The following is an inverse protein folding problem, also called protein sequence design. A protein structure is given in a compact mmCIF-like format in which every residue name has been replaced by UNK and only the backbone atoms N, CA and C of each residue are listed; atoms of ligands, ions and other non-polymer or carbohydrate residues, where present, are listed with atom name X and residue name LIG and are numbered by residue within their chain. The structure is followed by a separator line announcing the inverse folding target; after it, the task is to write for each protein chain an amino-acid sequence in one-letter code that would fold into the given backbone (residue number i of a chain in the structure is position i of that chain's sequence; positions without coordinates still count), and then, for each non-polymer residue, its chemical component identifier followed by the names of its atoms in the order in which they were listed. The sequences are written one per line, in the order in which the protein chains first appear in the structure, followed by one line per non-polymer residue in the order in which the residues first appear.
data_IF_937168181783
#
_entry.id   IF_937168181783
#
_cell.length_a   1.000
_cell.length_b   1.000
_cell.length_c   1.000
_cell.angle_alpha   90.00
_cell.angle_beta   90.00
_cell.angle_gamma   90.00
#
_symmetry.space_group_name_H-M   'P 1'
#
loop_
_entity.id
_entity.type
_entity.pdbx_description
1 polymer ?
#
# COMPACT_ATOMS: atom_id res chain seq x y z
N UNK A 1 13.72 -1.66 -20.76
CA UNK A 1 12.56 -1.71 -19.94
C UNK A 1 11.72 -2.97 -20.17
N UNK A 2 11.37 -3.89 -19.43
CA UNK A 2 10.60 -4.98 -20.06
C UNK A 2 8.73 -4.38 -19.83
N UNK A 3 8.02 -4.56 -21.13
CA UNK A 3 7.03 -4.10 -21.14
C UNK A 3 6.16 -4.68 -20.27
N UNK A 4 5.15 -3.90 -18.88
CA UNK A 4 4.45 -4.46 -17.84
C UNK A 4 3.17 -3.94 -18.32
N UNK A 5 2.67 -3.51 -19.33
CA UNK A 5 1.69 -2.88 -19.86
C UNK A 5 0.14 -4.06 -19.72
N UNK A 6 0.41 -5.24 -20.29
CA UNK A 6 0.04 -6.59 -20.21
C UNK A 6 -0.60 -7.06 -18.62
N UNK A 7 0.25 -6.87 -17.79
CA UNK A 7 0.51 -7.20 -16.49
C UNK A 7 -0.72 -6.31 -15.83
N UNK A 8 -0.55 -4.64 -15.86
CA UNK A 8 -1.44 -3.86 -15.56
C UNK A 8 -2.85 -3.73 -15.98
N UNK A 9 -3.07 -4.24 -17.45
CA UNK A 9 -4.77 -4.61 -18.02
C UNK A 9 -5.41 -5.62 -17.43
N UNK A 10 -4.36 -6.15 -17.07
CA UNK A 10 -4.62 -8.35 -16.02
C UNK A 10 -5.25 -7.90 -14.63
N UNK A 11 -4.90 -6.46 -14.07
CA UNK A 11 -4.85 -5.95 -13.06
C UNK A 11 -6.03 -5.34 -13.15
N UNK A 12 -7.11 -5.12 -13.91
CA UNK A 12 -7.72 -4.11 -13.70
C UNK A 12 -7.42 -2.47 -14.04
N UNK A 13 -6.12 -2.38 -14.33
CA UNK A 13 -5.65 -0.78 -13.72
C UNK A 13 -6.07 0.06 -14.97
N UNK A 14 -6.14 1.65 -14.42
CA UNK A 14 -6.50 2.72 -15.74
C UNK A 14 -5.20 3.22 -15.74
N UNK A 15 -4.54 1.88 -16.82
CA UNK A 15 -3.24 2.02 -18.16
C UNK A 15 -3.06 3.56 -18.25
N UNK A 16 -3.77 3.83 -19.05
CA UNK A 16 -3.54 5.64 -19.56
C UNK A 16 -3.44 6.82 -18.17
N UNK A 17 -4.22 6.48 -17.44
CA UNK A 17 -4.16 7.28 -16.44
C UNK A 17 -2.95 6.95 -15.48
N UNK A 18 -2.48 5.46 -15.17
CA UNK A 18 -1.36 5.23 -15.00
C UNK A 18 0.04 5.69 -15.16
N UNK A 19 0.18 5.83 -16.54
CA UNK A 19 1.21 6.42 -17.73
C UNK A 19 1.27 7.82 -17.32
N UNK A 20 0.10 8.96 -17.10
CA UNK A 20 0.39 10.33 -16.31
C UNK A 20 1.47 9.88 -14.97
N UNK A 21 1.45 9.16 -14.30
CA UNK A 21 2.05 8.67 -12.81
C UNK A 21 3.40 9.07 -13.26
N UNK A 22 3.84 7.36 -13.97
CA UNK A 22 4.91 7.27 -14.82
C UNK A 22 5.82 8.51 -15.26
N UNK A 23 5.03 9.13 -16.24
CA UNK A 23 5.91 9.83 -16.80
C UNK A 23 6.66 11.43 -15.69
N UNK A 24 5.91 11.44 -14.99
CA UNK A 24 6.44 12.74 -14.21
C UNK A 24 8.07 12.11 -13.25
N UNK A 25 7.57 10.81 -12.52
CA UNK A 25 8.09 10.29 -11.43
C UNK A 25 9.88 10.30 -12.27
N UNK A 26 10.36 9.86 -13.27
CA UNK A 26 12.01 10.33 -13.93
C UNK A 26 12.28 11.89 -13.29
N UNK A 27 11.73 12.70 -14.09
CA UNK A 27 12.10 13.96 -13.86
C UNK A 27 12.02 14.38 -12.52
N UNK A 28 11.40 14.12 -11.34
CA UNK A 28 11.38 13.86 -9.96
C UNK A 28 12.38 13.34 -9.55
N UNK A 29 12.91 12.34 -9.88
CA UNK A 29 13.82 11.04 -8.92
C UNK A 29 14.89 11.95 -9.35
N UNK A 30 15.25 12.05 -10.56
CA UNK A 30 16.42 12.78 -11.45
C UNK A 30 16.83 14.41 -10.34
N UNK A 31 15.77 14.96 -10.50
CA UNK A 31 15.85 16.96 -9.47
C UNK A 31 16.56 16.17 -8.05
N UNK A 32 15.59 14.81 -7.61
CA UNK A 32 16.07 15.36 -6.30
C UNK A 32 16.99 14.35 -5.76
N UNK A 33 17.20 13.47 -6.32
CA UNK A 33 18.52 12.40 -5.75
C UNK A 33 19.56 11.99 -7.57
N UNK A 34 19.56 12.36 -8.35
CA UNK A 34 20.46 12.11 -9.42
C UNK A 34 21.40 12.93 -9.69
N UNK A 35 21.26 14.56 -9.12
CA UNK A 35 21.92 15.58 -9.22
C UNK A 35 22.78 15.59 -7.76
N UNK A 36 22.38 14.53 -6.73
CA UNK A 36 23.44 14.87 -5.54
C UNK A 36 24.91 14.64 -5.80
N UNK A 37 25.96 14.81 -5.46
CA UNK A 37 26.98 14.59 -5.64
C UNK A 37 27.72 13.56 -3.90
N UNK A 38 28.09 12.60 -4.13
CA UNK A 38 28.66 11.74 -3.34
C UNK A 38 27.94 10.99 -2.78
N UNK A 39 26.73 10.69 -3.85
CA UNK A 39 25.80 9.17 -3.02
C UNK A 39 26.96 8.05 -2.87
N UNK A 40 26.58 6.77 -2.11
CA UNK A 40 26.78 5.96 -1.88
C UNK A 40 26.56 5.16 -3.13
N UNK A 41 27.63 4.69 -3.52
CA UNK A 41 27.25 3.10 -4.77
C UNK A 41 26.43 2.06 -4.32
N UNK A 42 25.80 2.05 -2.86
CA UNK A 42 25.07 0.69 -2.76
C UNK A 42 23.59 1.06 -2.95
N UNK A 43 23.62 2.93 -3.30
CA UNK A 43 22.38 3.62 -3.99
C UNK A 43 21.83 2.48 -5.25
N UNK A 44 22.44 2.32 -5.82
CA UNK A 44 22.34 1.82 -7.09
C UNK A 44 21.08 0.33 -7.44
N UNK A 45 21.14 -0.17 -6.22
CA UNK A 45 20.21 -1.17 -5.60
C UNK A 45 19.12 0.04 -5.90
N UNK A 46 18.88 1.09 -4.85
CA UNK A 46 17.50 1.35 -4.68
C UNK A 46 17.33 2.43 -6.33
N UNK A 47 17.84 2.97 -6.62
CA UNK A 47 17.79 3.53 -7.73
C UNK A 47 17.33 2.48 -8.95
N UNK A 48 17.48 1.18 -8.96
CA UNK A 48 17.04 0.65 -9.88
C UNK A 48 15.14 0.07 -9.03
N UNK A 49 14.80 -0.11 -8.17
CA UNK A 49 13.78 -0.46 -7.22
C UNK A 49 13.12 0.61 -7.94
N UNK A 50 13.63 2.15 -7.39
CA UNK A 50 12.46 2.99 -7.61
C UNK A 50 12.38 3.71 -9.75
N UNK A 51 13.43 3.24 -10.18
CA UNK A 51 13.18 3.49 -12.02
C UNK A 51 12.14 1.64 -12.19
N UNK A 52 12.14 0.75 -11.63
CA UNK A 52 11.15 -0.25 -11.70
C UNK A 52 10.30 -0.43 -10.50
N UNK A 53 9.18 0.84 -10.17
CA UNK A 53 8.88 1.00 -8.56
C UNK A 53 7.36 -0.47 -9.00
N UNK A 54 7.00 0.12 -10.62
CA UNK A 54 5.59 -0.44 -10.89
C UNK A 54 5.54 -1.61 -11.50
N UNK A 55 7.29 -1.89 -11.56
CA UNK A 55 7.21 -3.23 -12.63
C UNK A 55 8.05 -4.61 -12.09
N UNK A 56 9.16 -4.73 -11.16
CA UNK A 56 9.51 -5.83 -11.26
C UNK A 56 8.82 -6.32 -10.44
N UNK A 57 8.65 -5.72 -8.89
CA UNK A 57 8.02 -6.24 -7.67
C UNK A 57 6.83 -6.75 -8.01
N UNK A 58 5.75 -5.81 -8.40
CA UNK A 58 4.37 -6.30 -8.89
C UNK A 58 4.34 -7.40 -9.43
N UNK A 59 5.55 -7.78 -10.41
CA UNK A 59 5.22 -9.06 -11.54
C UNK A 59 5.76 -10.20 -10.18
N UNK A 60 6.72 -10.40 -9.38
CA UNK A 60 7.08 -11.35 -8.32
C UNK A 60 5.98 -11.50 -7.39
N UNK A 61 4.70 -10.12 -6.92
CA UNK A 61 3.63 -10.54 -6.38
C UNK A 61 2.67 -11.36 -7.16
N UNK A 62 2.33 -11.10 -8.16
CA UNK A 62 1.41 -11.93 -9.44
C UNK A 62 1.72 -13.68 -9.41
N UNK A 63 3.32 -13.31 -9.26
CA UNK A 63 3.66 -15.06 -9.27
C UNK A 63 3.61 -15.88 -8.00
N UNK A 64 3.92 -15.36 -6.91
CA UNK A 64 3.46 -15.45 -5.45
C UNK A 64 2.35 -16.49 -5.62
N UNK A 65 1.40 -15.49 -5.63
CA UNK A 65 -0.34 -15.58 -5.83
C UNK A 65 -0.59 -16.98 -6.51
N UNK A 66 0.15 -17.05 -7.95
CA UNK A 66 -0.41 -18.05 -8.29
C UNK A 66 0.15 -19.52 -7.84
N UNK A 67 1.58 -19.19 -7.00
CA UNK A 67 1.80 -20.59 -5.83
C UNK A 67 0.98 -20.61 -4.70
N UNK A 68 -0.40 -19.89 -4.63
CA UNK A 68 -0.74 -19.76 -3.07
C UNK A 68 -0.59 -19.30 -2.34
N UNK A 69 0.37 -18.08 -2.49
CA UNK A 69 0.76 -17.07 -1.08
C UNK A 69 0.14 -15.97 -1.71
N UNK A 70 -0.35 -15.59 -0.19
CA UNK A 70 -1.08 -14.42 -0.18
C UNK A 70 -1.00 -13.42 0.24
N UNK A 71 -1.25 -11.86 -0.41
CA UNK A 71 -0.47 -10.23 -0.15
C UNK A 71 -1.67 -9.76 0.42
N UNK A 72 -1.02 -9.03 1.55
CA UNK A 72 -1.46 -8.01 2.42
C UNK A 72 -1.24 -6.91 1.97
N UNK A 73 -2.02 -5.70 2.16
CA UNK A 73 -1.59 -4.67 2.23
C UNK A 73 -2.09 -3.90 3.40
N UNK A 74 -1.32 -3.31 4.24
CA UNK A 74 -1.17 -2.35 5.17
C UNK A 74 -1.30 -0.60 5.48
N UNK A 75 -1.41 -0.37 6.46
CA UNK A 75 -1.65 1.17 6.43
C UNK A 75 -0.61 1.75 8.05
N UNK A 76 -0.13 0.62 8.98
CA UNK A 76 0.31 1.35 10.14
C UNK A 76 1.34 0.04 10.43
N UNK A 77 2.01 0.48 11.22
CA UNK A 77 3.38 -0.38 11.62
C UNK A 77 2.87 -0.81 13.11
N UNK A 78 1.68 -0.84 13.46
CA UNK A 78 0.97 -1.59 14.48
C UNK A 78 0.61 -3.23 14.38
N UNK A 79 0.28 -2.90 12.77
CA UNK A 79 0.06 -4.24 12.23
C UNK A 79 1.27 -5.30 12.75
N UNK A 80 1.20 -6.82 12.55
CA UNK A 80 2.22 -7.54 13.11
C UNK A 80 2.91 -8.01 11.92
N UNK A 81 3.35 -7.34 10.78
CA UNK A 81 3.82 -8.15 9.69
C UNK A 81 4.66 -9.47 9.95
N UNK A 82 5.29 -9.68 10.93
CA UNK A 82 5.73 -10.90 11.61
C UNK A 82 4.96 -12.18 11.58
N UNK A 83 3.32 -11.68 12.19
CA UNK A 83 2.29 -12.78 11.53
C UNK A 83 2.09 -13.35 10.64
N UNK A 84 2.14 -11.91 9.69
CA UNK A 84 1.37 -12.59 8.17
C UNK A 84 2.79 -12.88 7.83
N UNK A 85 3.62 -12.70 7.53
CA UNK A 85 5.21 -13.71 7.41
C UNK A 85 5.31 -15.14 7.71
N UNK A 86 4.81 -15.30 9.12
CA UNK A 86 5.03 -16.72 9.47
C UNK A 86 3.73 -17.58 8.97
N UNK A 87 2.82 -17.26 8.65
CA UNK A 87 2.06 -17.48 8.38
C UNK A 87 2.27 -17.94 6.19
N UNK A 88 3.27 -17.88 5.90
CA UNK A 88 4.19 -17.58 4.49
C UNK A 88 3.07 -16.85 3.46
N UNK A 89 2.35 -15.61 4.16
CA UNK A 89 1.96 -14.57 3.68
C UNK A 89 2.87 -13.00 2.99
N UNK A 90 2.75 -12.28 1.88
CA UNK A 90 3.81 -11.06 1.82
C UNK A 90 2.94 -10.01 2.34
N UNK A 91 4.05 -8.88 2.66
CA UNK A 91 3.19 -7.82 3.34
C UNK A 91 3.32 -6.69 2.23
N UNK A 92 2.68 -5.55 2.39
CA UNK A 92 2.85 -4.61 1.38
C UNK A 92 2.61 -3.42 2.21
N UNK A 93 3.22 -2.21 2.66
CA UNK A 93 2.58 -1.12 2.81
C UNK A 93 1.99 -0.18 2.10
N UNK A 94 0.92 0.59 1.80
CA UNK A 94 0.05 0.93 1.22
C UNK A 94 -0.54 2.39 1.90
N UNK A 95 0.46 2.82 2.19
CA UNK A 95 0.26 4.31 2.64
C UNK A 95 0.91 5.06 1.47
N UNK A 96 -0.84 6.08 0.83
CA UNK A 96 -0.16 6.95 -0.33
C UNK A 96 0.51 8.26 0.11
N UNK A 97 1.17 8.37 -0.64
CA UNK A 97 2.44 9.46 -0.41
C UNK A 97 2.20 10.38 -1.73
N UNK A 98 1.70 10.23 -3.06
CA UNK A 98 1.47 10.85 -3.94
C UNK A 98 0.24 11.66 -4.14
N UNK A 99 0.62 13.08 -4.48
CA UNK A 99 -0.62 14.30 -5.03
C UNK A 99 -1.40 14.11 -6.00
N UNK A 100 -1.35 12.66 -6.91
CA UNK A 100 -1.64 12.36 -7.88
C UNK A 100 -2.79 11.57 -7.67
N UNK A 101 -2.96 11.13 -6.50
CA UNK A 101 -4.32 9.93 -6.17
C UNK A 101 -4.69 10.77 -5.27
N UNK A 102 -4.77 12.01 -4.48
CA UNK A 102 -5.30 13.12 -3.94
C UNK A 102 -7.20 12.81 -4.50
N UNK A 103 -6.85 13.88 -5.73
CA UNK A 103 -7.98 13.90 -6.00
C UNK A 103 -9.31 12.94 -6.85
N UNK A 104 -8.47 11.40 -6.86
CA UNK A 104 -9.22 10.49 -6.93
C UNK A 104 -10.15 10.31 -5.30
N UNK A 105 -9.18 10.45 -4.05
CA UNK A 105 -9.77 10.17 -3.14
C UNK A 105 -10.90 11.02 -2.52
N UNK A 106 -10.88 12.42 -3.14
CA UNK A 106 -11.98 13.81 -2.67
C UNK A 106 -12.80 13.17 -3.15
N UNK A 107 -13.12 12.65 -4.14
CA UNK A 107 -14.76 11.91 -4.84
C UNK A 107 -15.28 11.21 -3.70
N UNK A 108 -14.92 10.58 -2.53
CA UNK A 108 -15.36 9.73 -1.81
C UNK A 108 -15.26 10.21 -0.13
N UNK A 109 -14.07 11.26 0.06
CA UNK A 109 -13.74 11.65 0.98
C UNK A 109 -13.55 13.25 1.20
N UNK A 110 -14.05 13.98 2.44
CA UNK A 110 -13.65 15.72 2.37
C UNK A 110 -12.94 15.73 2.11
N UNK A 111 -12.43 17.05 1.82
CA UNK A 111 -11.59 17.49 1.21
C UNK A 111 -10.52 18.09 2.10
N UNK A 112 -10.77 17.66 3.40
CA UNK A 112 -9.76 18.35 4.78
C UNK A 112 -9.25 17.37 5.41
N UNK A 113 -9.57 16.40 4.69
CA UNK A 113 -9.44 14.91 5.08
C UNK A 113 -7.03 14.89 4.94
N UNK A 114 -6.64 14.05 5.91
CA UNK A 114 -5.14 13.76 5.39
C UNK A 114 -5.03 13.36 4.36
N UNK A 115 -3.94 14.32 3.35
CA UNK A 115 -3.89 13.62 2.61
C UNK A 115 -3.06 12.24 2.09
N UNK A 116 -2.79 11.73 3.04
CA UNK A 116 -1.92 9.93 3.15
C UNK A 116 -3.01 9.36 2.38
N UNK A 117 -4.56 9.56 3.78
CA UNK A 117 -5.78 8.86 3.50
C UNK A 117 -6.54 9.08 2.15
N UNK A 118 -6.70 10.80 2.00
CA UNK A 118 -7.03 10.58 0.30
C UNK A 118 -6.30 9.93 -0.41
N UNK A 119 -5.11 10.32 -0.70
CA UNK A 119 -4.34 9.22 -1.96
C UNK A 119 -4.18 7.77 -1.49
N UNK A 120 -4.56 7.17 -0.39
CA UNK A 120 -4.55 5.71 -0.09
C UNK A 120 -5.89 5.23 -1.12
N UNK A 121 -6.95 5.70 -0.80
CA UNK A 121 -8.14 5.46 -1.38
C UNK A 121 -8.41 5.70 -2.72
N UNK A 122 -7.69 6.82 -2.98
CA UNK A 122 -7.80 6.87 -4.37
C UNK A 122 -6.50 6.64 -5.24
N UNK A 123 -5.50 5.70 -4.53
CA UNK A 123 -4.77 4.69 -5.73
C UNK A 123 -5.54 3.38 -5.69
N UNK A 124 -6.33 3.37 -5.19
CA UNK A 124 -7.39 1.96 -5.37
C UNK A 124 -8.55 2.42 -6.12
N UNK A 125 -8.80 3.31 -5.72
CA UNK A 125 -10.16 3.42 -6.45
C UNK A 125 -9.64 3.92 -8.12
N UNK A 126 -8.90 4.83 -8.60
CA UNK A 126 -8.21 5.43 -9.49
C UNK A 126 -7.69 4.15 -10.11
N UNK A 127 -7.09 3.31 -9.91
CA UNK A 127 -6.98 1.89 -10.37
C UNK A 127 -5.72 2.20 -10.75
N UNK A 128 -4.87 3.21 -10.36
CA UNK A 128 -3.67 2.93 -10.74
C UNK A 128 -2.87 2.67 -10.35
N UNK A 129 -2.45 2.43 -9.24
CA UNK A 129 -1.33 1.80 -8.19
C UNK A 129 -1.78 -0.28 -8.38
N UNK A 130 -0.54 -0.82 -9.18
CA UNK A 130 -0.57 -2.25 -8.77
C UNK A 130 -0.72 -2.80 -7.45
N UNK A 131 0.07 -2.59 -7.16
CA UNK A 131 -0.28 -2.93 -4.76
C UNK A 131 -1.37 -2.85 -5.02
N UNK A 132 -1.94 -1.90 -5.23
CA UNK A 132 -3.32 -1.89 -4.16
C UNK A 132 -4.03 -2.46 -5.24
N UNK A 133 -3.89 -2.89 -6.85
CA UNK A 133 -4.99 -3.81 -7.05
C UNK A 133 -4.49 -5.38 -7.07
N UNK A 134 -3.09 -5.99 -6.66
CA UNK A 134 -2.18 -6.83 -6.28
C UNK A 134 -3.10 -7.48 -5.07
N UNK A 135 -3.30 -6.53 -3.84
CA UNK A 135 -3.37 -7.12 -2.87
C UNK A 135 -5.02 -7.90 -2.42
N UNK A 136 -4.51 -9.53 -1.47
CA UNK A 136 -5.40 -10.08 -1.57
C UNK A 136 -6.56 -9.64 -0.39
N UNK A 137 -6.19 -8.76 0.56
CA UNK A 137 -6.36 -8.35 1.83
C UNK A 137 -5.89 -7.17 1.88
N UNK A 138 -6.61 -5.90 2.57
CA UNK A 138 -6.18 -4.94 3.40
C UNK A 138 -6.53 -5.70 5.24
N UNK A 139 -5.26 -4.96 5.72
CA UNK A 139 -5.28 -5.42 7.45
C UNK A 139 -5.44 -3.56 7.72
N UNK A 140 -6.40 -2.97 8.02
CA UNK A 140 -6.90 -1.85 8.53
C UNK A 140 -6.31 -1.57 10.08
N UNK A 141 -6.18 -0.51 10.65
CA UNK A 141 -6.02 -0.22 12.28
C UNK A 141 -7.03 1.15 12.77
N UNK A 142 -7.51 1.00 14.04
CA UNK A 142 -8.57 2.09 14.64
C UNK A 142 -7.45 3.12 15.02
N UNK A 143 -6.56 3.35 14.16
CA UNK A 143 -5.44 4.81 14.83
C UNK A 143 -6.35 6.10 14.74
N UNK A 144 -6.47 6.43 13.85
CA UNK A 144 -7.04 8.09 13.60
C UNK A 144 -8.33 7.89 12.82
N UNK A 145 -9.20 9.05 13.27
CA UNK A 145 -10.70 8.64 13.02
C UNK A 145 -10.84 8.83 11.18
N UNK A 146 -10.03 9.82 10.49
CA UNK A 146 -9.73 9.55 9.03
C UNK A 146 -9.43 8.21 8.61
N UNK A 147 -8.72 7.55 8.75
CA UNK A 147 -8.37 6.03 8.23
C UNK A 147 -9.43 5.20 8.84
N UNK A 148 -10.51 5.03 10.23
CA UNK A 148 -11.10 4.46 10.32
C UNK A 148 -11.98 4.42 9.77
N UNK A 149 -12.60 5.57 9.17
CA UNK A 149 -13.62 5.39 8.35
C UNK A 149 -13.58 5.41 6.94
N UNK A 150 -12.11 5.96 6.60
CA UNK A 150 -11.78 5.23 4.88
C UNK A 150 -11.70 3.93 4.92
N UNK A 151 -11.66 3.32 5.78
CA UNK A 151 -11.70 1.61 5.61
C UNK A 151 -13.16 0.97 5.57
N UNK A 152 -14.00 1.53 5.99
CA UNK A 152 -15.55 1.45 5.99
C UNK A 152 -15.94 1.83 3.97
N UNK A 153 -15.20 2.45 3.56
CA UNK A 153 -15.05 2.89 2.25
C UNK A 153 -14.31 1.66 1.57
N UNK A 154 -12.98 1.16 1.24
CA UNK A 154 -12.00 0.39 1.26
C UNK A 154 -13.08 -1.21 1.28
N UNK A 155 -13.27 -1.29 2.37
CA UNK A 155 -13.78 -2.86 2.53
C UNK A 155 -15.40 -3.15 1.20
N UNK A 156 -15.33 -1.79 0.58
CA UNK A 156 -16.93 -2.27 -0.41
C UNK A 156 -15.84 -2.52 -1.64
N UNK A 157 -14.86 -2.84 -1.73
CA UNK A 157 -13.99 -3.07 -3.12
C UNK A 157 -12.78 -4.24 -3.30
N UNK A 158 -12.56 -3.90 -1.50
CA UNK A 158 -11.46 -5.46 -1.32
C UNK A 158 -11.88 -5.82 -0.10
N UNK A 159 -11.22 -6.89 0.35
CA UNK A 159 -11.71 -7.59 1.85
C UNK A 159 -10.52 -6.99 2.79
N UNK A 160 -11.21 -6.73 3.58
CA UNK A 160 -10.65 -5.91 5.21
C UNK A 160 -10.61 -6.69 6.59
N UNK A 161 -9.87 -6.72 7.14
CA UNK A 161 -9.57 -6.51 8.76
C UNK A 161 -9.36 -5.94 9.37
N UNK A 162 -10.37 -5.06 10.10
CA UNK A 162 -9.70 -3.93 10.94
C UNK A 162 -9.53 -4.17 12.28
N UNK A 163 -7.98 -4.37 12.89
CA UNK A 163 -7.22 -4.49 13.89
C UNK A 163 -7.46 -3.41 14.65
N UNK A 164 -7.95 -3.74 16.17
CA UNK A 164 -8.60 -2.78 17.22
C UNK A 164 -7.12 -2.21 17.87
N UNK A 165 -6.53 -1.23 17.25
CA UNK A 165 -5.88 -0.73 18.62
C UNK A 165 -5.97 0.06 19.78
N UNK A 166 -5.52 -0.26 20.47
CA UNK A 166 -5.68 0.16 21.97
C UNK A 166 -5.62 1.50 22.20
N UNK A 167 -6.12 2.38 22.77
CA UNK A 167 -5.48 4.07 22.74
C UNK A 167 -5.01 4.85 24.46
N UNK A 168 -4.59 3.52 24.79
CA UNK A 168 -4.07 3.67 26.48
C UNK A 168 -2.98 2.18 26.53
N UNK A 169 -2.00 2.73 27.13
CA UNK A 169 -0.99 1.92 27.59
C UNK A 169 -0.88 1.09 28.92
N UNK A 170 -2.08 0.94 29.48
CA UNK A 170 -2.40 0.59 30.65
C UNK A 170 -2.68 -1.02 30.70
N UNK A 171 -2.26 -1.84 31.71
CA UNK A 171 -2.09 -3.14 31.80
C UNK A 171 -3.14 -3.89 31.18
N UNK A 172 -4.55 -3.52 32.20
CA UNK A 172 -5.36 -4.39 31.35
C UNK A 172 -5.79 -3.99 30.05
N UNK A 173 -5.89 -2.86 29.41
CA UNK A 173 -5.61 -2.64 28.31
C UNK A 173 -5.13 -3.15 26.83
N UNK A 174 -3.94 -3.37 27.36
CA UNK A 174 -2.31 -4.23 26.94
C UNK A 174 -2.94 -5.89 26.85
N UNK A 175 -3.52 -5.89 27.89
CA UNK A 175 -3.94 -7.26 27.95
C UNK A 175 -5.14 -8.13 26.98
N UNK A 176 -5.83 -7.44 27.28
CA UNK A 176 -7.23 -7.44 25.81
C UNK A 176 -6.55 -6.83 24.47
N UNK A 177 -5.79 -5.95 24.25
CA UNK A 177 -4.90 -5.96 22.90
C UNK A 177 -4.32 -7.33 22.46
N UNK A 178 -3.55 -8.01 23.07
CA UNK A 178 -2.50 -9.35 22.93
C UNK A 178 -3.75 -9.96 22.47
N UNK A 179 -4.64 -10.22 23.14
CA UNK A 179 -6.24 -11.51 22.73
C UNK A 179 -6.18 -11.28 20.99
N UNK A 180 -6.45 -9.54 21.31
CA UNK A 180 -7.13 -9.35 19.74
C UNK A 180 -6.75 -9.65 18.65
N UNK A 181 -4.64 -9.30 18.92
CA UNK A 181 -3.83 -9.97 17.97
C UNK A 181 -3.91 -11.11 17.86
N UNK A 182 -4.07 -12.21 18.83
CA UNK A 182 -4.06 -13.71 18.62
C UNK A 182 -5.30 -13.87 17.27
N UNK A 183 -6.42 -13.21 16.38
CA UNK A 183 -7.47 -13.03 16.14
C UNK A 183 -6.91 -12.86 14.33
N UNK A 184 -5.66 -12.40 14.19
CA UNK A 184 -4.99 -12.11 13.29
C UNK A 184 -3.85 -13.37 12.62
N UNK A 185 -3.91 -14.62 13.92
CA UNK A 185 -2.96 -15.63 13.66
C UNK A 185 -4.14 -17.15 12.82
N UNK A 186 -5.64 -16.47 12.76
CA UNK A 186 -6.82 -17.37 12.46
C UNK A 186 -7.21 -16.25 10.72
N UNK A 187 -6.81 -15.88 9.78
CA UNK A 187 -6.96 -15.09 9.05
C UNK A 187 -6.41 -15.79 8.12
#
# INVERSE_FOLDING_TARGET
MADYEKMWEDLGMDVKNHDNLCQVLPTAVGDVFMTQENRPKAMDFWDMVIAEVHGIRPAELIEEQKKGRKVFGTFCVYVPDEVIIAANGIVTGLCGGSQFWVPDGEKVLPKNVCPLVKASVGARLGRTCPFFRIADMYIGETTCDGKKKAYEILGKDVPMHIMDVPQMKREKILSTGKKKLQILQRL
#
